data_IF_856685258809
#
_entry.id   IF_856685258809
#
_cell.length_a   1.000
_cell.length_b   1.000
_cell.length_c   1.000
_cell.angle_alpha   90.00
_cell.angle_beta   90.00
_cell.angle_gamma   90.00
#
_symmetry.space_group_name_H-M   'P 1'
#
loop_
_entity.id
_entity.type
_entity.pdbx_description
1 polymer ?
#
# COMPACT_ATOMS: atom_id res chain seq x y z
N UNK A 1 -26.30 -19.10 -16.47
CA UNK A 1 -24.69 -18.63 -16.91
C UNK A 1 -24.51 -16.94 -16.57
N UNK A 2 -24.26 -17.02 -15.10
CA UNK A 2 -22.67 -17.15 -15.02
C UNK A 2 -22.23 -15.57 -15.12
N UNK A 3 -22.94 -15.03 -13.94
CA UNK A 3 -21.48 -13.96 -13.57
C UNK A 3 -21.99 -13.61 -12.03
N UNK A 4 -21.23 -14.77 -11.37
CA UNK A 4 -20.99 -14.46 -9.89
C UNK A 4 -19.70 -14.22 -10.18
N UNK A 5 -18.96 -13.00 -9.84
CA UNK A 5 -17.58 -12.33 -9.32
C UNK A 5 -17.97 -11.05 -9.28
N UNK A 6 -18.48 -9.97 -8.50
CA UNK A 6 -18.23 -8.98 -8.82
C UNK A 6 -18.11 -8.83 -6.92
N UNK A 7 -16.47 -8.46 -6.22
CA UNK A 7 -16.33 -8.38 -5.07
C UNK A 7 -16.54 -6.43 -5.62
N UNK A 8 -17.11 -5.80 -6.07
CA UNK A 8 -17.29 -4.25 -6.84
C UNK A 8 -17.81 -3.79 -5.93
N UNK A 9 -17.11 -3.31 -4.12
CA UNK A 9 -17.60 -2.11 -3.68
C UNK A 9 -18.79 -2.39 -1.82
N UNK A 10 -18.44 -1.94 -0.73
CA UNK A 10 -19.07 -1.01 -0.22
C UNK A 10 -17.92 -0.40 0.44
N UNK A 11 -16.41 -0.39 0.68
CA UNK A 11 -16.19 0.33 1.59
C UNK A 11 -14.51 0.55 0.97
N UNK A 12 -14.81 1.65 0.14
CA UNK A 12 -13.18 1.84 -0.75
C UNK A 12 -12.05 1.84 0.06
N UNK A 13 -11.38 1.35 -0.52
CA UNK A 13 -10.16 1.24 -0.06
C UNK A 13 -9.56 1.85 1.58
N UNK A 14 -9.77 1.96 2.54
CA UNK A 14 -9.80 2.77 3.38
C UNK A 14 -8.37 3.16 3.89
N UNK A 15 -7.25 2.47 3.54
CA UNK A 15 -6.59 2.44 3.55
C UNK A 15 -5.68 3.65 2.43
N UNK A 16 -6.27 3.73 1.59
CA UNK A 16 -6.01 4.85 0.63
C UNK A 16 -6.35 6.44 0.81
N UNK A 17 -5.13 7.63 1.12
CA UNK A 17 -5.43 8.66 1.46
C UNK A 17 -5.06 9.69 0.85
N UNK A 18 -5.08 9.52 -0.43
CA UNK A 18 -5.07 10.38 -1.30
C UNK A 18 -3.74 11.38 -1.39
N UNK A 19 -3.76 12.59 -1.60
CA UNK A 19 -2.87 13.93 -1.54
C UNK A 19 -2.01 14.20 -0.13
N UNK A 20 -2.05 12.77 0.69
CA UNK A 20 -1.52 13.01 2.28
C UNK A 20 0.00 12.95 1.95
N UNK A 21 0.90 13.47 2.72
CA UNK A 21 2.49 14.19 2.48
C UNK A 21 2.94 12.84 3.42
N UNK A 22 4.38 12.81 3.28
CA UNK A 22 5.15 11.18 3.78
C UNK A 22 5.03 11.97 5.33
N UNK A 23 4.86 13.16 5.76
CA UNK A 23 5.80 13.53 6.74
C UNK A 23 4.09 13.09 7.64
N UNK A 24 2.35 13.18 7.33
CA UNK A 24 1.73 13.31 7.81
C UNK A 24 1.22 11.66 7.92
N UNK A 25 1.90 11.15 7.05
CA UNK A 25 1.97 9.76 6.72
C UNK A 25 2.54 8.68 8.19
N UNK A 26 3.64 9.16 8.27
CA UNK A 26 4.57 8.78 9.16
C UNK A 26 3.57 9.40 10.44
N UNK A 27 2.91 10.66 11.03
CA UNK A 27 2.31 11.36 12.23
C UNK A 27 1.00 10.11 12.44
N UNK A 28 0.19 9.57 11.14
CA UNK A 28 -0.59 8.68 11.55
C UNK A 28 0.07 7.11 12.03
N UNK A 29 1.09 7.06 11.05
CA UNK A 29 1.58 5.86 11.75
C UNK A 29 2.79 5.93 12.99
N UNK A 30 2.98 6.52 13.67
CA UNK A 30 3.67 7.11 14.86
C UNK A 30 3.36 6.02 15.86
N UNK A 31 2.07 6.46 16.08
CA UNK A 31 1.33 5.66 17.44
C UNK A 31 0.69 4.15 16.92
N UNK A 32 0.75 3.32 15.81
CA UNK A 32 0.73 2.35 15.01
C UNK A 32 1.40 1.32 15.76
N UNK A 33 0.86 0.40 15.38
CA UNK A 33 1.58 -0.89 15.51
C UNK A 33 2.50 -1.30 14.55
N UNK A 34 3.59 -2.10 14.66
CA UNK A 34 4.43 -2.94 13.24
C UNK A 34 3.27 -3.56 12.79
N UNK A 35 3.91 -3.40 10.89
CA UNK A 35 3.21 -3.65 10.21
C UNK A 35 1.69 -2.40 9.96
N UNK A 36 1.55 -1.53 10.23
CA UNK A 36 0.49 -1.09 9.95
C UNK A 36 0.81 0.14 8.82
N UNK A 37 -0.05 0.19 8.17
CA UNK A 37 0.27 0.62 6.68
C UNK A 37 -0.99 1.58 6.12
N UNK A 38 -0.59 2.57 4.97
CA UNK A 38 -1.64 3.31 4.02
C UNK A 38 -0.84 3.32 3.13
N UNK A 39 -1.98 3.92 1.64
CA UNK A 39 -1.44 4.40 0.59
C UNK A 39 -1.66 5.64 0.43
N UNK A 40 -0.77 6.50 -0.16
CA UNK A 40 -0.87 8.06 -0.68
C UNK A 40 -0.34 8.17 -2.01
N UNK A 41 -0.36 9.20 -2.57
CA UNK A 41 0.04 9.63 -3.90
C UNK A 41 1.39 9.88 -3.70
N UNK A 42 2.38 9.63 -4.36
CA UNK A 42 3.77 10.31 -4.67
C UNK A 42 3.48 11.64 -4.70
N UNK A 43 4.33 12.12 -3.85
CA UNK A 43 4.52 13.49 -3.93
C UNK A 43 5.36 13.99 -5.35
N UNK A 44 6.27 13.15 -5.54
CA UNK A 44 7.42 13.63 -6.85
C UNK A 44 6.96 13.24 -8.31
N UNK A 45 5.94 12.22 -7.88
CA UNK A 45 5.02 11.94 -9.54
C UNK A 45 3.81 11.29 -9.56
N UNK A 46 2.91 12.61 -9.87
CA UNK A 46 1.31 12.40 -10.17
C UNK A 46 0.90 10.78 -10.84
N UNK A 47 1.77 10.03 -11.50
CA UNK A 47 1.14 9.06 -12.04
C UNK A 47 1.71 7.37 -10.89
N UNK A 48 2.32 7.81 -9.87
CA UNK A 48 2.48 7.14 -9.08
C UNK A 48 2.20 6.78 -7.32
N UNK A 49 2.28 6.20 -6.66
CA UNK A 49 2.10 5.57 -5.34
C UNK A 49 2.70 5.60 -4.47
N UNK A 50 2.35 6.08 -3.34
CA UNK A 50 3.57 5.28 -2.37
C UNK A 50 2.81 4.39 -1.42
N UNK A 51 3.38 3.84 -0.71
CA UNK A 51 3.25 2.77 0.04
C UNK A 51 3.77 3.66 1.70
N UNK A 52 3.45 3.24 2.89
CA UNK A 52 3.89 3.90 4.06
C UNK A 52 3.65 2.94 4.84
N UNK A 53 4.18 2.68 5.52
CA UNK A 53 4.01 1.19 6.50
C UNK A 53 5.44 1.69 7.75
N UNK A 54 4.54 0.82 8.90
CA UNK A 54 5.39 1.10 9.96
C UNK A 54 6.32 -0.52 10.35
N UNK A 55 7.18 0.03 10.60
CA UNK A 55 8.04 -1.04 11.17
C UNK A 55 9.06 -1.07 12.76
N UNK A 56 9.43 -1.90 13.45
CA UNK A 56 10.08 -1.65 14.51
C UNK A 56 11.03 -0.36 14.73
N UNK A 57 11.84 -0.08 13.52
CA UNK A 57 13.17 0.68 13.36
C UNK A 57 12.69 2.18 12.87
N UNK A 58 11.31 2.51 12.11
CA UNK A 58 10.54 3.63 11.87
C UNK A 58 9.84 3.60 10.96
N UNK A 59 9.95 3.87 9.50
CA UNK A 59 8.74 4.27 8.65
C UNK A 59 9.62 3.90 6.95
N UNK A 60 9.01 3.09 6.55
CA UNK A 60 9.28 2.89 5.42
C UNK A 60 8.27 2.88 4.42
N UNK A 61 8.76 3.39 3.06
CA UNK A 61 8.08 4.30 1.82
C UNK A 61 8.63 3.29 1.04
N UNK A 62 7.46 2.70 0.13
CA UNK A 62 8.20 1.98 -0.78
C UNK A 62 6.95 2.73 -2.15
N UNK A 63 7.94 2.39 -3.78
CA UNK A 63 7.20 3.19 -4.55
C UNK A 63 6.41 2.14 -5.20
N UNK A 64 4.99 2.61 -5.81
CA UNK A 64 3.99 2.17 -6.09
C UNK A 64 3.93 2.28 -7.82
N UNK A 65 4.82 1.95 -8.79
CA UNK A 65 4.95 2.46 -9.69
C UNK A 65 4.37 1.17 -10.86
N UNK A 66 3.91 2.39 -11.89
CA UNK A 66 3.25 1.32 -12.99
C UNK A 66 4.67 0.99 -13.68
N UNK A 67 3.74 -0.61 -14.64
CA UNK A 67 4.91 -1.19 -15.12
C UNK A 67 4.49 -1.24 -16.70
N UNK A 68 4.77 -2.63 -17.48
CA UNK A 68 4.54 -2.88 -18.76
C UNK A 68 3.32 -3.11 -18.97
N UNK A 69 2.52 -2.88 -19.85
CA UNK A 69 1.06 -3.16 -20.00
C UNK A 69 0.22 -2.80 -19.21
N UNK A 70 0.27 -1.43 -18.70
CA UNK A 70 -0.77 -0.98 -17.40
C UNK A 70 -0.25 -1.15 -16.15
N UNK A 71 0.33 -2.69 -16.12
CA UNK A 71 0.41 -3.23 -14.59
C UNK A 71 1.16 -2.24 -13.72
N UNK A 72 0.83 -2.75 -12.23
CA UNK A 72 1.70 -2.02 -10.95
C UNK A 72 2.68 -3.22 -10.25
N UNK A 73 3.78 -2.58 -9.84
CA UNK A 73 4.79 -3.12 -8.81
C UNK A 73 5.18 -1.96 -7.82
N UNK A 74 5.60 -3.06 -6.41
CA UNK A 74 6.00 -3.00 -5.91
C UNK A 74 7.40 -2.75 -5.61
N UNK A 75 8.26 -1.80 -6.05
CA UNK A 75 9.85 -1.61 -6.12
C UNK A 75 9.88 -2.35 -7.71
N UNK A 76 11.47 -2.32 -7.61
CA UNK A 76 12.02 -3.40 -8.53
C UNK A 76 12.11 -5.00 -8.62
N UNK A 77 11.41 -5.30 -7.59
CA UNK A 77 11.56 -7.12 -7.22
C UNK A 77 10.09 -7.80 -6.65
N UNK A 78 9.34 -6.94 -7.40
CA UNK A 78 8.06 -7.36 -6.67
C UNK A 78 7.28 -7.75 -7.95
N UNK A 79 6.36 -9.17 -8.54
CA UNK A 79 6.31 -9.30 -9.20
C UNK A 79 5.07 -8.40 -9.83
N UNK A 80 4.32 -7.77 -11.26
CA UNK A 80 3.75 -7.38 -11.70
C UNK A 80 1.72 -7.76 -11.70
N UNK A 81 1.45 -6.96 -11.08
CA UNK A 81 -0.43 -6.80 -10.66
C UNK A 81 -1.29 -6.13 -11.60
N UNK A 82 -2.47 -6.00 -11.90
CA UNK A 82 -3.24 -5.53 -12.56
C UNK A 82 -3.97 -4.20 -11.90
N UNK A 83 -4.13 -4.43 -10.39
CA UNK A 83 -3.89 -2.71 -10.22
C UNK A 83 -3.59 -2.76 -8.25
N UNK A 84 -3.26 -1.62 -7.72
CA UNK A 84 -3.04 -1.26 -6.27
C UNK A 84 -3.95 -1.93 -5.60
N UNK A 85 -4.59 -1.80 -5.48
CA UNK A 85 -5.50 -3.02 -4.49
C UNK A 85 -5.24 -4.71 -4.47
N UNK A 86 -5.13 -4.81 -5.85
CA UNK A 86 -3.91 -6.21 -5.47
C UNK A 86 -2.74 -6.79 -5.19
N UNK A 87 -2.04 -5.57 -5.72
CA UNK A 87 -0.67 -5.36 -4.72
C UNK A 87 -1.11 -5.69 -3.40
N UNK A 88 -1.53 -4.47 -2.94
CA UNK A 88 -1.91 -4.75 -1.42
C UNK A 88 -2.66 -6.20 -1.06
N UNK A 89 -3.44 -6.23 -1.97
CA UNK A 89 -4.03 -7.87 -0.77
C UNK A 89 -3.08 -8.74 -0.76
N UNK A 90 -2.18 -9.34 -2.42
CA UNK A 90 -1.05 -10.10 -2.23
C UNK A 90 -0.48 -9.79 -1.07
N UNK A 91 0.16 -8.56 -0.65
CA UNK A 91 1.15 -8.20 0.41
C UNK A 91 0.40 -8.36 1.84
N UNK A 92 -1.17 -8.99 2.32
CA UNK A 92 -1.43 -9.27 3.48
C UNK A 92 -1.02 -10.72 3.71
N UNK A 93 -0.84 -10.91 2.37
CA UNK A 93 -0.69 -12.57 2.97
C UNK A 93 0.93 -13.17 3.04
N UNK A 94 1.91 -11.99 1.99
CA UNK A 94 2.71 -12.41 1.62
C UNK A 94 4.00 -11.34 2.23
N UNK A 95 5.29 -11.84 2.44
CA UNK A 95 6.06 -11.10 3.21
C UNK A 95 6.65 -9.89 1.75
N UNK A 96 6.81 -8.87 2.45
CA UNK A 96 7.02 -7.46 1.32
C UNK A 96 8.83 -7.53 1.32
N UNK A 97 9.30 -7.22 -0.35
CA UNK A 97 10.93 -7.34 -1.03
C UNK A 97 11.46 -6.63 -0.26
N UNK A 98 11.58 -6.48 1.48
CA UNK A 98 12.51 -5.48 1.68
C UNK A 98 14.03 -5.88 2.11
N UNK A 99 14.90 -5.97 2.23
CA UNK A 99 15.79 -6.36 2.53
C UNK A 99 16.45 -5.79 3.77
N UNK A 100 16.81 -6.69 4.73
CA UNK A 100 16.66 -6.63 6.19
C UNK A 100 15.33 -6.26 7.38
N UNK A 101 14.32 -6.47 6.42
CA UNK A 101 12.78 -6.43 7.15
C UNK A 101 11.84 -7.24 6.44
N UNK A 102 12.12 -8.73 5.30
CA UNK A 102 11.65 -9.56 4.97
C UNK A 102 10.77 -10.00 5.98
N UNK A 103 10.54 -9.85 6.90
CA UNK A 103 9.68 -10.45 8.26
C UNK A 103 8.08 -9.56 8.02
N UNK A 104 8.53 -8.51 7.59
CA UNK A 104 6.91 -7.51 7.19
C UNK A 104 6.06 -8.03 6.31
N UNK A 105 4.85 -7.82 6.48
CA UNK A 105 3.26 -7.89 5.90
C UNK A 105 2.36 -6.65 6.01
N UNK A 106 1.20 -6.64 5.09
CA UNK A 106 0.01 -5.33 5.40
C UNK A 106 -0.54 -6.03 6.43
N UNK A 107 -0.77 -5.98 7.23
CA UNK A 107 -1.61 -6.62 8.48
C UNK A 107 -2.58 -5.52 8.84
N UNK A 108 -1.93 -4.48 8.93
CA UNK A 108 -2.90 -3.30 9.53
C UNK A 108 -3.30 -2.07 9.17
N UNK A 109 -4.44 -1.70 8.00
CA UNK A 109 -4.68 -0.97 7.25
C UNK A 109 -4.99 0.27 8.33
N UNK A 110 -4.31 1.50 7.92
CA UNK A 110 -4.69 2.60 8.73
C UNK A 110 -5.84 3.31 7.96
N UNK A 111 -6.75 3.28 8.48
CA UNK A 111 -8.43 3.99 8.03
C UNK A 111 -8.30 5.32 7.46
N UNK A 112 -8.53 6.03 6.83
CA UNK A 112 -8.88 7.40 6.11
C UNK A 112 -10.18 7.86 7.54
N UNK A 113 -9.34 8.74 7.82
CA UNK A 113 -10.49 9.12 9.21
C UNK A 113 -11.48 10.53 7.99
N UNK A 114 -11.95 9.51 7.43
CA UNK A 114 -13.55 10.99 7.24
C UNK A 114 -14.10 11.64 8.12
N UNK A 115 -13.88 12.46 8.48
CA UNK A 115 -14.56 13.49 9.07
C UNK A 115 -16.13 13.74 8.83
#
# INVERSE_FOLDING_TARGET
WGSEWTPACPWKNRWYHGALTRSEAESLLTLCKECSYLVRNSQTSRAEYSLSLRSCQGFMHMKLSQYKDGKYVLGQNSPPFDSIPEVIHYYTTHKLPIRGAEHLSLLFPVLVQTL
#
